data_IF_338947315353
#
_entry.id   IF_338947315353
#
_cell.length_a   1.000
_cell.length_b   1.000
_cell.length_c   1.000
_cell.angle_alpha   90.00
_cell.angle_beta   90.00
_cell.angle_gamma   90.00
#
_symmetry.space_group_name_H-M   'P 1'
#
loop_
_entity.id
_entity.type
_entity.pdbx_description
1 polymer ?
#
# COMPACT_ATOMS: atom_id res chain seq x y z
N UNK A 1 7.79 3.65 -3.64
CA UNK A 1 7.26 2.35 -3.13
C UNK A 1 5.77 2.92 -3.86
N UNK A 2 5.14 3.22 -3.74
CA UNK A 2 3.95 3.95 -4.32
C UNK A 2 3.00 3.76 -5.28
N UNK A 3 4.13 4.32 -6.19
CA UNK A 3 4.39 3.72 -7.98
C UNK A 3 4.06 2.43 -7.77
N UNK A 4 5.08 1.65 -7.30
CA UNK A 4 5.04 0.01 -7.69
C UNK A 4 3.66 -0.78 -7.32
N UNK A 5 3.25 -0.03 -6.03
CA UNK A 5 2.11 -0.58 -4.97
C UNK A 5 0.41 -0.01 -6.25
N UNK A 6 0.99 0.60 -6.50
CA UNK A 6 -0.22 1.45 -7.49
C UNK A 6 -0.46 0.70 -8.51
N UNK A 7 0.44 0.47 -9.51
CA UNK A 7 0.87 -0.73 -10.69
C UNK A 7 0.39 -2.14 -10.42
N UNK A 8 0.68 -2.80 -9.32
CA UNK A 8 0.22 -3.99 -8.97
C UNK A 8 -0.85 -4.31 -8.43
N UNK A 9 -1.51 -3.31 -7.86
CA UNK A 9 -2.65 -2.83 -7.57
C UNK A 9 -3.68 -3.14 -8.68
N UNK A 10 -3.74 -2.19 -10.08
CA UNK A 10 -4.10 -2.26 -11.43
C UNK A 10 -4.09 -3.06 -11.83
N UNK A 11 -3.23 -3.72 -11.94
CA UNK A 11 -2.85 -5.13 -12.81
C UNK A 11 -3.76 -6.59 -12.22
N UNK A 12 -3.62 -6.43 -10.55
CA UNK A 12 -5.07 -7.04 -10.44
C UNK A 12 -4.78 -8.93 -10.44
N UNK A 13 -3.17 -9.31 -10.10
CA UNK A 13 -2.57 -10.77 -10.82
C UNK A 13 -3.48 -11.67 -10.17
N UNK A 14 -4.28 -11.69 -9.34
CA UNK A 14 -4.59 -12.92 -9.00
C UNK A 14 -6.15 -12.55 -8.78
N UNK A 15 -6.83 -13.95 -9.13
CA UNK A 15 -8.68 -14.22 -8.65
C UNK A 15 -9.23 -13.84 -7.99
N UNK A 16 -8.31 -14.14 -6.85
CA UNK A 16 -8.68 -13.97 -4.91
C UNK A 16 -7.67 -13.31 -4.19
N UNK A 17 -7.72 -12.80 -3.60
CA UNK A 17 -6.89 -12.48 -2.45
C UNK A 17 -5.49 -11.52 -2.59
N UNK A 18 -5.33 -10.24 -3.50
CA UNK A 18 -4.56 -9.53 -3.93
C UNK A 18 -4.12 -8.95 -3.29
N UNK A 19 -5.02 -8.22 -2.30
CA UNK A 19 -4.82 -7.37 -1.13
C UNK A 19 -3.91 -7.59 0.09
N UNK A 20 -4.20 -9.19 0.40
CA UNK A 20 -3.54 -9.46 1.02
C UNK A 20 -1.90 -10.05 1.19
N UNK A 21 -1.61 -10.70 -0.70
CA UNK A 21 -0.59 -10.69 -1.18
C UNK A 21 0.43 -9.78 -1.41
N UNK A 22 -0.29 -8.21 -1.91
CA UNK A 22 0.06 -7.20 -1.96
C UNK A 22 0.85 -6.79 -0.68
N UNK A 23 -0.18 -6.76 0.24
CA UNK A 23 0.42 -6.15 2.42
C UNK A 23 1.55 -7.27 2.37
N UNK A 24 1.32 -8.59 1.98
CA UNK A 24 2.86 -9.33 2.44
C UNK A 24 4.17 -9.08 1.93
N UNK A 25 3.93 -8.55 0.04
CA UNK A 25 5.27 -8.62 -0.56
C UNK A 25 5.59 -6.78 0.11
N UNK A 26 4.54 -5.95 0.14
CA UNK A 26 5.17 -4.46 0.38
C UNK A 26 5.53 -4.16 1.58
N UNK A 27 4.93 -5.20 2.40
CA UNK A 27 5.31 -5.44 3.94
C UNK A 27 6.53 -5.64 4.61
N UNK A 28 7.33 -6.86 3.54
CA UNK A 28 8.10 -7.38 3.71
C UNK A 28 9.16 -6.27 2.87
N UNK A 29 9.34 -5.68 1.96
CA UNK A 29 9.96 -4.91 1.04
C UNK A 29 10.08 -3.92 1.94
N UNK A 30 9.19 -3.07 2.48
CA UNK A 30 9.49 -1.74 3.05
C UNK A 30 9.90 -1.86 4.77
N UNK A 31 10.09 -2.82 5.14
CA UNK A 31 10.85 -3.20 6.36
C UNK A 31 12.35 -3.52 6.05
N UNK A 32 13.04 -4.45 4.64
CA UNK A 32 13.91 -4.50 4.56
C UNK A 32 14.48 -3.51 3.99
N UNK A 33 13.68 -2.17 3.78
CA UNK A 33 14.60 -0.89 2.74
C UNK A 33 14.50 0.12 4.28
N UNK A 34 13.79 -0.63 5.44
CA UNK A 34 14.00 -0.12 6.95
C UNK A 34 12.89 1.09 7.29
N UNK A 35 11.93 0.53 6.03
CA UNK A 35 10.39 1.58 6.42
C UNK A 35 9.15 0.88 6.57
N UNK A 36 9.08 0.04 8.12
CA UNK A 36 8.14 -0.89 8.81
C UNK A 36 6.67 -0.17 7.82
N UNK A 37 5.91 -0.85 7.73
CA UNK A 37 4.13 -0.42 7.76
C UNK A 37 3.67 -1.01 8.45
N UNK A 38 2.74 -0.12 9.27
CA UNK A 38 1.76 -1.22 10.01
C UNK A 38 0.26 -1.42 9.58
N UNK A 39 -0.27 -2.47 8.66
CA UNK A 39 -0.90 -2.40 8.39
C UNK A 39 -2.78 -2.45 9.39
N UNK A 40 -2.35 -2.40 10.59
CA UNK A 40 -3.39 -2.52 11.33
C UNK A 40 -3.86 -0.98 11.48
N UNK A 41 -3.47 0.12 10.92
CA UNK A 41 -4.07 1.74 10.95
C UNK A 41 -4.78 1.44 9.77
N UNK A 42 -5.24 0.63 8.88
CA UNK A 42 -5.34 0.23 7.43
C UNK A 42 -6.85 0.61 7.57
N UNK A 43 -7.54 1.89 7.12
CA UNK A 43 -8.92 2.09 6.88
C UNK A 43 -9.24 1.72 5.28
N UNK A 44 -10.37 0.28 5.55
CA UNK A 44 -10.76 -0.20 4.73
C UNK A 44 -11.19 0.94 3.29
N UNK A 45 -12.35 1.52 3.95
CA UNK A 45 -12.86 2.87 2.80
C UNK A 45 -11.63 3.64 2.38
N UNK A 46 -11.22 4.02 3.26
CA UNK A 46 -9.38 5.04 2.44
C UNK A 46 -8.96 4.19 1.81
N UNK A 47 -8.81 3.37 1.75
CA UNK A 47 -7.86 2.43 1.00
C UNK A 47 -8.83 1.79 -0.10
N UNK A 48 -9.84 1.71 -0.17
CA UNK A 48 -10.48 1.94 -1.00
C UNK A 48 -10.47 3.20 -2.16
N UNK A 49 -10.73 4.07 -1.22
CA UNK A 49 -10.87 5.59 -2.30
C UNK A 49 -9.53 6.15 -2.75
N UNK A 50 -8.34 5.67 -2.32
CA UNK A 50 -7.33 6.29 -2.75
C UNK A 50 -6.92 4.92 -3.90
N UNK A 51 -7.19 3.32 -3.59
CA UNK A 51 -6.75 2.93 -5.04
C UNK A 51 -7.68 3.15 -5.93
N UNK A 52 -8.63 3.89 -6.12
CA UNK A 52 -9.63 4.81 -6.98
C UNK A 52 -9.30 5.54 -7.59
N UNK A 53 -8.30 6.25 -7.09
CA UNK A 53 -8.00 7.67 -7.16
C UNK A 53 -6.56 7.51 -7.83
N UNK A 54 -5.48 6.21 -8.00
CA UNK A 54 -4.31 5.99 -8.23
C UNK A 54 -4.71 4.99 -9.37
N UNK A 55 -5.78 3.98 -9.64
CA UNK A 55 -6.61 3.69 -11.06
C UNK A 55 -6.66 5.05 -12.35
N UNK A 56 -7.12 6.09 -11.56
CA UNK A 56 -7.69 7.22 -12.66
C UNK A 56 -5.85 7.96 -13.06
N UNK A 57 -4.86 7.92 -12.11
CA UNK A 57 -3.74 8.64 -12.54
C UNK A 57 -3.49 9.50 -11.22
N UNK A 58 -3.85 9.44 -10.04
CA UNK A 58 -3.51 10.15 -9.00
C UNK A 58 -2.94 9.56 -7.76
N UNK A 59 -2.01 9.05 -8.05
CA UNK A 59 -1.27 8.83 -6.76
C UNK A 59 -0.66 9.39 -5.39
N UNK A 60 -0.92 10.58 -5.45
CA UNK A 60 -1.24 11.70 -4.22
C UNK A 60 -2.00 10.88 -3.17
N UNK A 61 -3.46 10.56 -3.11
CA UNK A 61 -3.60 10.18 -2.18
C UNK A 61 -3.14 9.07 -1.31
N UNK A 62 -2.78 8.10 -2.13
CA UNK A 62 -2.24 6.59 -1.94
C UNK A 62 -1.17 6.88 -1.27
N UNK A 63 -0.31 7.82 -1.55
CA UNK A 63 1.31 8.28 -1.13
C UNK A 63 0.94 9.05 0.07
N UNK A 64 -0.40 9.55 0.80
CA UNK A 64 -0.62 10.26 1.92
C UNK A 64 -0.88 8.82 2.61
N UNK A 65 -1.56 8.19 2.44
CA UNK A 65 -1.97 6.76 2.95
C UNK A 65 -0.77 6.44 3.50
N UNK A 66 -0.24 5.93 2.53
CA UNK A 66 1.28 5.15 3.10
C UNK A 66 1.84 5.66 3.86
N UNK A 67 2.22 7.15 3.53
CA UNK A 67 2.89 7.55 4.48
C UNK A 67 2.67 7.75 5.48
N UNK A 68 1.33 7.84 6.41
CA UNK A 68 0.57 7.56 7.67
C UNK A 68 0.72 6.23 8.12
N UNK A 69 1.01 4.96 7.27
CA UNK A 69 1.39 3.45 7.90
C UNK A 69 2.51 3.36 8.19
N UNK A 70 3.37 4.09 7.91
CA UNK A 70 4.82 3.97 7.67
C UNK A 70 5.22 4.40 9.46
N UNK A 71 5.72 2.86 9.93
CA UNK A 71 6.25 3.51 11.62
C UNK A 71 7.35 4.19 11.50
N UNK A 72 7.69 5.14 12.37
CA UNK A 72 9.24 5.50 12.61
C UNK A 72 9.95 4.17 13.61
N UNK A 73 11.17 3.82 12.71
CA UNK A 73 11.91 2.81 13.85
C UNK A 73 11.49 2.48 15.13
N UNK A 74 10.94 1.33 15.76
CA UNK A 74 11.63 1.29 17.23
C UNK A 74 12.71 0.24 17.46
N UNK A 75 13.86 0.75 16.42
CA UNK A 75 15.03 0.31 17.18
C UNK A 75 16.50 1.43 16.75
#
# INVERSE_FOLDING_TARGET
MTHYFAEVNAIHPFREGNGRTQRAFFGQLSREAGWPIDWSGLDPDVNEATSMASLRGDNGPLRHLLDILVVSRPW
#
